data_IF_818478181031
#
_entry.id   IF_818478181031
#
_cell.length_a   1.000
_cell.length_b   1.000
_cell.length_c   1.000
_cell.angle_alpha   90.00
_cell.angle_beta   90.00
_cell.angle_gamma   90.00
#
_symmetry.space_group_name_H-M   'P 1'
#
loop_
_entity.id
_entity.type
_entity.pdbx_description
1 polymer ?
#
# COMPACT_ATOMS: atom_id res chain seq x y z
N UNK A 1 -0.23 10.84 -12.95
CA UNK A 1 -0.12 9.65 -12.04
C UNK A 1 -1.51 9.13 -12.27
N UNK A 2 -2.09 7.95 -12.57
CA UNK A 2 -3.37 7.63 -12.40
C UNK A 2 -3.45 7.25 -10.98
N UNK A 3 -2.58 5.68 -10.29
CA UNK A 3 -2.87 6.04 -9.15
C UNK A 3 -2.65 6.91 -7.81
N UNK A 4 -1.81 7.47 -8.22
CA UNK A 4 -2.00 8.97 -7.09
C UNK A 4 -3.71 9.79 -7.11
N UNK A 5 -4.26 9.78 -8.74
CA UNK A 5 -5.62 10.10 -8.50
C UNK A 5 -6.46 9.42 -7.77
N UNK A 6 -6.41 7.78 -8.28
CA UNK A 6 -7.52 7.32 -7.41
C UNK A 6 -7.18 7.08 -5.88
N UNK A 7 -5.91 7.77 -5.25
CA UNK A 7 -5.29 7.61 -3.99
C UNK A 7 -6.04 8.90 -3.25
N UNK A 8 -6.06 9.83 -4.20
CA UNK A 8 -6.80 10.97 -4.04
C UNK A 8 -8.50 10.98 -3.62
N UNK A 9 -8.92 10.42 -4.57
CA UNK A 9 -10.15 10.04 -4.45
C UNK A 9 -10.85 9.20 -3.08
N UNK A 10 -9.66 8.36 -3.03
CA UNK A 10 -10.11 7.75 -1.53
C UNK A 10 -10.05 8.87 -0.29
N UNK A 11 -8.72 9.35 -0.19
CA UNK A 11 -8.54 10.70 0.67
C UNK A 11 -9.64 11.98 0.76
N UNK A 12 -10.00 12.17 -0.65
CA UNK A 12 -11.43 12.64 -0.56
C UNK A 12 -12.62 12.70 0.25
N UNK A 13 -13.09 11.11 -0.28
CA UNK A 13 -13.86 9.73 0.56
C UNK A 13 -13.45 10.14 2.32
N UNK A 14 -12.43 10.11 2.33
CA UNK A 14 -11.83 9.89 4.02
C UNK A 14 -12.03 11.30 4.76
N UNK A 15 -11.99 12.32 3.66
CA UNK A 15 -11.98 13.42 4.37
C UNK A 15 -13.53 13.90 4.74
N UNK A 16 -14.18 13.25 4.36
CA UNK A 16 -15.87 13.63 3.74
C UNK A 16 -16.12 13.42 5.13
N UNK A 17 -15.36 12.21 5.55
CA UNK A 17 -15.99 11.15 7.04
C UNK A 17 -15.11 11.66 7.85
N UNK A 18 -14.72 13.33 7.96
CA UNK A 18 -13.92 13.62 9.18
C UNK A 18 -12.64 12.83 9.64
N UNK A 19 -11.77 12.01 8.82
CA UNK A 19 -10.52 11.90 9.18
C UNK A 19 -10.10 13.15 8.35
N UNK A 20 -8.42 13.05 9.40
CA UNK A 20 -7.57 14.10 9.17
C UNK A 20 -6.54 13.91 8.26
N UNK A 21 -6.78 13.93 6.44
CA UNK A 21 -6.37 13.49 5.78
C UNK A 21 -5.59 14.80 4.65
N UNK A 22 -5.87 15.86 5.59
CA UNK A 22 -5.49 17.27 4.60
C UNK A 22 -3.46 17.62 4.10
N UNK A 23 -3.18 16.73 5.28
CA UNK A 23 -1.44 16.87 4.99
C UNK A 23 -0.92 15.87 3.67
N UNK A 24 -1.83 14.69 3.98
CA UNK A 24 -1.48 13.87 2.64
C UNK A 24 -1.85 14.24 1.50
N UNK A 25 -3.40 15.13 1.45
CA UNK A 25 -4.00 15.74 0.33
C UNK A 25 -2.63 16.19 -0.68
N UNK A 26 -2.24 17.26 0.13
CA UNK A 26 -1.15 18.28 0.61
C UNK A 26 -0.49 17.78 -0.91
N UNK A 27 0.65 16.75 -0.19
CA UNK A 27 1.47 16.25 -0.48
C UNK A 27 0.96 15.24 -2.00
N UNK A 28 -0.37 14.76 -1.94
CA UNK A 28 -0.46 13.86 -3.36
C UNK A 28 -0.55 14.90 -4.80
N UNK A 29 -1.33 16.04 -4.15
CA UNK A 29 -1.47 17.42 -5.83
C UNK A 29 -0.26 18.03 -5.52
N UNK A 30 1.02 18.08 -4.96
CA UNK A 30 2.30 18.65 -5.20
C UNK A 30 2.77 17.27 -6.23
N UNK A 31 2.28 16.07 -5.59
CA UNK A 31 2.87 14.82 -6.82
C UNK A 31 2.05 14.81 -7.83
N UNK A 32 0.85 14.84 -8.35
CA UNK A 32 0.01 14.94 -9.49
C UNK A 32 0.39 16.13 -10.01
N UNK A 33 0.95 17.35 -9.59
CA UNK A 33 1.55 19.28 -10.64
C UNK A 33 2.78 17.99 -11.15
N UNK A 34 3.82 17.45 -10.88
CA UNK A 34 5.19 17.36 -11.03
C UNK A 34 5.38 16.46 -12.43
N UNK A 35 4.09 16.87 -13.54
CA UNK A 35 4.66 15.79 -14.80
C UNK A 35 5.50 15.36 -15.35
N UNK A 36 5.35 13.84 -15.07
CA UNK A 36 6.35 12.98 -15.51
C UNK A 36 6.07 12.18 -16.63
N UNK A 37 7.01 13.04 -17.22
CA UNK A 37 7.14 11.86 -18.64
C UNK A 37 7.64 10.63 -18.87
N UNK A 38 7.22 9.75 -20.10
CA UNK A 38 7.53 8.41 -20.14
C UNK A 38 9.03 8.14 -20.19
N UNK A 39 10.12 9.02 -20.42
CA UNK A 39 11.41 8.98 -20.21
C UNK A 39 11.98 9.44 -19.06
N UNK A 40 11.23 9.78 -18.12
CA UNK A 40 12.01 10.63 -16.70
C UNK A 40 11.17 9.88 -15.36
N UNK A 41 12.04 9.85 -14.42
CA UNK A 41 11.26 9.52 -13.34
C UNK A 41 11.38 10.37 -11.74
N UNK A 42 10.52 10.43 -11.38
CA UNK A 42 10.77 11.32 -9.86
C UNK A 42 11.48 10.73 -8.89
N UNK A 43 12.72 11.29 -8.52
CA UNK A 43 13.43 10.52 -7.46
C UNK A 43 13.66 11.25 -6.32
N UNK A 44 13.37 10.36 -4.59
CA UNK A 44 13.74 10.83 -3.70
C UNK A 44 15.42 11.29 -3.20
N UNK A 45 16.01 10.35 -3.74
CA UNK A 45 17.14 10.44 -3.76
C UNK A 45 18.20 9.25 -5.32
N UNK A 46 19.63 9.70 -4.65
CA UNK A 46 19.97 9.10 -6.11
C UNK A 46 20.59 7.50 -5.87
N UNK A 47 19.83 6.77 -4.67
CA UNK A 47 20.17 5.21 -4.62
C UNK A 47 19.80 4.52 -5.36
N UNK A 48 19.90 4.61 -6.18
CA UNK A 48 19.23 3.39 -7.49
C UNK A 48 19.50 4.25 -8.87
N UNK A 49 20.66 5.78 -8.68
CA UNK A 49 20.68 6.24 -10.14
C UNK A 49 22.55 6.03 -10.46
N UNK A 50 22.40 4.85 -11.56
CA UNK A 50 23.41 4.39 -12.21
C UNK A 50 23.96 5.15 -13.04
N UNK A 51 25.21 5.76 -13.40
CA UNK A 51 25.35 6.75 -14.88
C UNK A 51 24.16 7.59 -15.04
N UNK A 52 23.76 8.30 -13.92
CA UNK A 52 22.94 9.71 -14.22
C UNK A 52 21.63 8.61 -14.90
N UNK A 53 21.61 7.68 -14.72
CA UNK A 53 19.96 6.79 -14.91
C UNK A 53 19.57 6.17 -14.08
N UNK A 54 17.94 5.73 -14.17
CA UNK A 54 17.75 5.03 -13.17
C UNK A 54 17.10 3.65 -13.99
N UNK A 55 17.51 2.14 -13.92
CA UNK A 55 17.00 1.05 -14.37
C UNK A 55 15.74 0.31 -13.38
N UNK A 56 15.06 0.27 -14.16
CA UNK A 56 13.53 -0.28 -13.61
C UNK A 56 13.62 -1.84 -14.32
N UNK A 57 13.31 -3.10 -13.46
CA UNK A 57 12.91 -4.28 -13.92
C UNK A 57 13.56 -4.26 -15.34
N UNK A 58 15.05 -4.04 -15.65
CA UNK A 58 15.89 -4.40 -16.60
C UNK A 58 15.14 -4.01 -17.80
N UNK A 59 14.27 -3.23 -17.84
CA UNK A 59 13.27 -2.67 -19.11
C UNK A 59 13.38 -1.24 -19.35
N UNK A 60 12.96 -0.40 -18.50
CA UNK A 60 12.91 0.67 -18.14
C UNK A 60 13.95 1.61 -17.83
N UNK A 61 15.09 2.56 -18.78
CA UNK A 61 15.78 3.17 -18.11
C UNK A 61 15.43 4.26 -18.32
N UNK A 62 15.30 5.23 -17.23
CA UNK A 62 14.35 6.83 -17.45
C UNK A 62 15.51 7.73 -16.29
N UNK A 63 15.47 9.01 -17.32
CA UNK A 63 15.83 10.13 -16.36
C UNK A 63 15.41 10.57 -15.31
N UNK A 64 16.34 11.04 -14.04
CA UNK A 64 16.01 10.83 -12.95
C UNK A 64 15.64 12.86 -12.96
N UNK A 65 14.70 12.78 -12.25
CA UNK A 65 14.42 14.10 -11.98
C UNK A 65 14.18 14.13 -10.50
N UNK A 66 15.14 14.95 -9.39
CA UNK A 66 15.24 14.97 -7.89
C UNK A 66 13.91 15.50 -7.46
N UNK A 67 13.17 15.31 -6.57
CA UNK A 67 11.99 15.90 -5.69
C UNK A 67 11.99 15.04 -4.00
N UNK A 68 13.25 15.24 -3.70
CA UNK A 68 13.53 15.17 -2.64
C UNK A 68 12.42 15.35 -1.31
N UNK A 69 12.21 16.94 -1.27
CA UNK A 69 10.90 17.41 -0.47
C UNK A 69 9.59 16.54 -0.29
N UNK A 70 9.11 16.87 -1.59
CA UNK A 70 7.61 16.31 -1.61
C UNK A 70 7.76 14.45 -1.75
N UNK A 71 8.75 13.46 -1.68
CA UNK A 71 8.64 11.98 -1.80
C UNK A 71 8.97 12.17 -0.11
N UNK A 72 9.85 12.40 0.09
CA UNK A 72 10.14 12.30 1.51
C UNK A 72 9.33 12.69 2.49
N UNK A 73 8.41 13.51 2.21
CA UNK A 73 7.08 14.22 2.97
C UNK A 73 5.96 13.22 2.79
N UNK A 74 6.10 12.59 1.62
CA UNK A 74 4.72 12.13 0.96
C UNK A 74 5.20 10.55 1.60
N UNK A 75 6.46 10.17 1.87
CA UNK A 75 7.16 8.71 2.99
C UNK A 75 6.81 8.97 4.14
N UNK A 76 6.74 9.96 4.43
CA UNK A 76 6.53 10.25 6.50
C UNK A 76 4.86 10.19 6.88
N UNK A 77 4.10 10.85 5.87
CA UNK A 77 2.97 10.99 6.08
C UNK A 77 2.29 9.76 6.00
N UNK A 78 2.54 8.46 4.96
CA UNK A 78 2.37 7.73 4.51
C UNK A 78 2.47 6.12 5.87
N UNK A 79 3.95 7.01 7.01
CA UNK A 79 3.77 5.95 8.00
C UNK A 79 5.42 4.89 7.41
N UNK A 80 5.80 4.76 6.24
CA UNK A 80 7.02 4.37 5.96
C UNK A 80 8.01 4.44 6.29
N UNK A 81 8.35 2.99 6.97
CA UNK A 81 9.66 2.61 7.82
C UNK A 81 10.65 3.31 7.28
N UNK A 82 11.96 3.17 7.50
CA UNK A 82 12.51 4.36 7.35
C UNK A 82 13.71 2.84 6.48
N UNK A 83 13.55 1.83 6.03
CA UNK A 83 14.01 1.04 4.79
C UNK A 83 13.68 1.65 3.72
N UNK A 84 12.65 2.17 3.80
CA UNK A 84 12.24 3.02 2.41
C UNK A 84 12.64 4.21 2.20
N UNK A 85 13.72 4.67 2.94
CA UNK A 85 14.18 6.30 2.88
C UNK A 85 14.99 6.51 1.50
N UNK A 86 14.65 7.39 1.29
CA UNK A 86 15.14 7.81 -0.16
C UNK A 86 14.68 6.67 -1.25
N UNK A 87 14.18 6.07 -1.20
CA UNK A 87 13.80 4.61 -1.82
C UNK A 87 12.26 5.01 -2.88
N UNK A 88 11.43 6.01 -2.40
CA UNK A 88 10.38 5.93 -3.23
C UNK A 88 10.71 6.68 -4.63
N UNK A 89 9.82 6.65 -5.95
CA UNK A 89 9.97 6.40 -7.16
C UNK A 89 8.50 7.21 -7.65
N UNK A 90 8.48 8.18 -8.70
CA UNK A 90 7.35 8.63 -9.37
C UNK A 90 7.43 8.21 -10.78
N UNK A 91 6.58 7.24 -11.69
CA UNK A 91 6.41 7.16 -12.79
C UNK A 91 5.79 7.44 -13.55
N UNK A 92 5.39 7.43 -14.86
CA UNK A 92 3.94 8.16 -15.87
C UNK A 92 3.50 6.80 -15.50
N UNK A 93 2.40 6.83 -16.04
CA UNK A 93 1.18 5.95 -16.04
C UNK A 93 1.66 4.58 -16.92
N UNK A 94 2.24 4.44 -17.97
CA UNK A 94 2.84 3.44 -18.99
C UNK A 94 4.05 2.37 -18.36
N UNK A 95 4.77 3.41 -17.50
CA UNK A 95 5.97 2.63 -17.07
C UNK A 95 5.09 2.40 -16.05
N UNK A 96 3.90 2.65 -15.21
CA UNK A 96 4.20 2.25 -13.49
C UNK A 96 3.11 0.82 -13.85
N UNK A 97 2.53 0.96 -15.42
CA UNK A 97 1.77 -0.46 -15.89
C UNK A 97 2.56 -1.83 -15.96
N UNK A 98 3.59 -1.70 -16.61
CA UNK A 98 4.75 -2.55 -17.11
C UNK A 98 5.52 -2.68 -16.24
N UNK A 99 5.73 -1.66 -14.38
CA UNK A 99 6.19 -2.51 -14.07
C UNK A 99 5.47 -3.07 -12.90
N UNK A 100 4.12 -2.75 -13.05
CA UNK A 100 3.28 -3.90 -12.04
C UNK A 100 3.44 -5.33 -12.67
N UNK A 101 3.26 -5.79 -13.93
CA UNK A 101 2.67 -6.49 -14.46
C UNK A 101 3.64 -7.19 -14.77
N UNK A 102 5.15 -7.02 -14.44
CA UNK A 102 6.62 -7.37 -14.50
C UNK A 102 7.00 -8.24 -13.09
N UNK A 103 6.47 -6.99 -11.97
CA UNK A 103 6.64 -7.67 -10.39
C UNK A 103 5.92 -8.68 -10.11
N UNK A 104 4.67 -8.73 -10.52
CA UNK A 104 3.47 -9.86 -10.26
C UNK A 104 4.26 -11.46 -10.59
N UNK A 105 4.55 -12.03 -8.84
CA UNK A 105 5.74 -13.20 -9.12
C UNK A 105 4.33 -14.38 -9.75
N UNK A 106 4.75 -15.11 -10.74
CA UNK A 106 4.19 -15.78 -11.81
C UNK A 106 4.75 -17.63 -11.26
N UNK A 107 4.12 -18.20 -10.24
CA UNK A 107 4.41 -19.77 -9.80
C UNK A 107 4.58 -20.40 -10.10
N UNK A 108 5.28 -21.20 -10.72
CA UNK A 108 4.54 -22.86 -11.41
C UNK A 108 4.19 -23.74 -9.91
N UNK A 109 3.34 -24.44 -9.98
CA UNK A 109 3.21 -25.34 -8.62
C UNK A 109 2.49 -26.66 -9.13
N UNK A 110 2.98 -27.61 -8.60
CA UNK A 110 3.11 -28.99 -8.90
C UNK A 110 2.54 -29.89 -7.46
N UNK A 111 1.78 -30.74 -7.68
CA UNK A 111 1.83 -32.07 -7.05
C UNK A 111 2.53 -33.48 -7.16
N UNK A 112 2.97 -34.18 -6.49
CA UNK A 112 3.74 -35.05 -6.75
C UNK A 112 2.55 -36.39 -6.31
N UNK A 113 2.96 -37.14 -7.12
CA UNK A 113 2.62 -38.78 -6.65
C UNK A 113 3.29 -39.23 -5.83
N UNK A 114 2.38 -39.79 -4.27
CA UNK A 114 3.21 -40.56 -3.48
C UNK A 114 4.08 -41.47 -3.86
N UNK A 115 5.39 -41.47 -3.46
CA UNK A 115 6.55 -42.66 -3.75
C UNK A 115 6.98 -43.06 -5.17
N UNK A 116 6.43 -42.07 -6.10
CA UNK A 116 6.22 -42.47 -7.28
C UNK A 116 7.91 -41.21 -7.94
N UNK A 117 8.25 -40.21 -7.37
CA UNK A 117 8.94 -39.20 -7.17
C UNK A 117 8.32 -38.72 -8.99
N UNK A 118 7.09 -38.64 -9.44
CA UNK A 118 6.67 -38.10 -10.30
C UNK A 118 5.60 -36.75 -10.09
N UNK A 119 5.30 -36.35 -11.34
CA UNK A 119 3.90 -35.23 -11.04
C UNK A 119 2.99 -36.14 -11.46
N UNK A 120 2.16 -35.78 -10.13
CA UNK A 120 0.42 -36.39 -10.35
C UNK A 120 -0.12 -35.49 -11.93
N UNK A 121 -0.64 -36.82 -12.50
CA UNK A 121 -1.72 -36.34 -13.85
C UNK A 121 -2.48 -35.03 -13.50
N UNK A 122 -2.59 -34.45 -14.50
CA UNK A 122 -3.04 -32.86 -14.06
C UNK A 122 -2.61 -31.88 -13.13
N UNK A 123 -2.25 -32.12 -12.26
CA UNK A 123 -1.45 -31.68 -11.37
C UNK A 123 -0.28 -30.37 -11.35
N UNK A 124 0.12 -30.07 -12.69
CA UNK A 124 0.79 -28.31 -12.64
C UNK A 124 -0.17 -27.33 -12.80
N UNK A 125 -0.11 -26.30 -12.09
CA UNK A 125 -1.08 -24.76 -12.81
C UNK A 125 0.62 -23.90 -12.07
N UNK A 126 -0.17 -22.15 -12.25
CA UNK A 126 0.74 -21.15 -12.03
C UNK A 126 -0.46 -20.51 -11.48
N UNK A 127 0.73 -20.04 -9.95
CA UNK A 127 -0.30 -18.81 -9.00
C UNK A 127 0.11 -17.74 -9.50
N UNK A 128 -0.36 -16.67 -9.04
CA UNK A 128 0.38 -15.10 -9.33
C UNK A 128 0.12 -14.79 -7.63
N UNK A 129 1.33 -13.98 -7.48
CA UNK A 129 1.40 -13.33 -5.90
C UNK A 129 2.22 -12.20 -6.32
N UNK A 130 0.67 -10.76 -5.06
CA UNK A 130 1.83 -9.77 -5.05
C UNK A 130 3.19 -10.05 -4.33
N UNK A 131 4.43 -9.35 -4.63
CA UNK A 131 5.11 -9.22 -4.37
C UNK A 131 5.08 -8.64 -2.28
N UNK A 132 6.11 -9.08 -1.91
CA UNK A 132 6.46 -8.59 -0.16
C UNK A 132 6.64 -6.91 -0.44
N UNK A 133 6.25 -6.07 0.37
CA UNK A 133 6.97 -4.54 0.26
C UNK A 133 5.66 -3.99 -0.23
N UNK A 134 4.56 -4.93 -0.98
CA UNK A 134 3.89 -4.06 -1.75
C UNK A 134 2.61 -3.31 -0.85
N UNK A 135 2.60 -2.00 -0.93
CA UNK A 135 1.56 -1.32 -0.09
C UNK A 135 0.35 -0.98 -0.56
N UNK A 136 -0.69 -1.36 -0.24
CA UNK A 136 -1.95 -1.49 -1.13
C UNK A 136 -3.06 -0.35 -0.01
N UNK A 137 -3.97 0.63 -0.52
CA UNK A 137 -4.43 1.35 0.48
C UNK A 137 -6.06 1.11 0.25
N UNK A 138 -7.11 1.34 1.52
CA UNK A 138 -8.18 1.40 1.40
C UNK A 138 -8.85 1.91 2.80
N UNK A 139 -10.25 2.73 2.17
CA UNK A 139 -11.35 3.74 3.51
C UNK A 139 -11.52 2.44 4.35
N UNK A 140 -11.65 2.19 5.72
CA UNK A 140 -12.43 1.79 6.53
C UNK A 140 -13.56 2.54 6.68
N UNK A 141 -15.31 2.37 6.27
CA UNK A 141 -16.18 3.31 6.83
C UNK A 141 -16.58 2.58 8.11
N UNK A 142 -16.69 3.18 8.91
CA UNK A 142 -17.46 2.92 10.08
C UNK A 142 -19.38 3.55 10.55
N UNK A 143 -20.40 2.82 10.24
CA UNK A 143 -21.63 3.14 10.83
C UNK A 143 -22.25 2.49 12.40
N UNK A 144 -23.55 2.72 12.24
CA UNK A 144 -24.34 2.61 13.35
C UNK A 144 -24.77 0.85 13.02
N UNK A 145 -23.93 0.06 14.50
CA UNK A 145 -24.56 -1.06 13.82
C UNK A 145 -26.59 -1.55 13.47
N UNK A 146 -26.45 -2.34 12.72
CA UNK A 146 -27.83 -2.45 11.94
C UNK A 146 -28.33 -3.77 12.52
N UNK A 147 -27.75 -4.42 13.69
CA UNK A 147 -28.30 -6.14 13.83
C UNK A 147 -28.46 -6.17 15.81
N UNK A 148 -29.21 -7.21 15.96
CA UNK A 148 -29.57 -7.57 17.17
C UNK A 148 -28.11 -8.36 17.61
N UNK A 149 -27.89 -7.67 19.00
CA UNK A 149 -26.87 -8.82 19.59
C UNK A 149 -25.35 -7.33 19.90
N UNK A 150 -25.96 -6.16 19.16
CA UNK A 150 -24.32 -4.68 19.33
C UNK A 150 -24.92 -4.46 20.56
N UNK A 151 -24.74 -5.04 22.00
CA UNK A 151 -24.49 -4.35 22.88
C UNK A 151 -23.13 -3.93 23.41
N UNK A 152 -23.21 -2.62 23.60
CA UNK A 152 -22.47 -1.60 24.09
C UNK A 152 -21.89 -0.52 22.57
N UNK A 153 -22.50 -1.10 21.58
CA UNK A 153 -21.93 -0.32 20.04
C UNK A 153 -22.83 0.38 19.75
N UNK A 154 -23.14 1.83 20.17
CA UNK A 154 -24.00 2.42 19.89
C UNK A 154 -24.28 3.58 18.58
N UNK A 155 -22.74 3.63 17.91
CA UNK A 155 -22.54 4.52 17.12
C UNK A 155 -21.71 4.93 16.11
N UNK A 156 -20.98 5.09 15.07
CA UNK A 156 -19.74 4.98 14.64
C UNK A 156 -18.45 4.89 15.14
N UNK A 157 -18.52 5.74 16.36
CA UNK A 157 -17.27 5.67 17.13
C UNK A 157 -16.96 4.70 17.79
N UNK A 158 -17.89 4.33 18.66
CA UNK A 158 -17.77 2.70 19.24
C UNK A 158 -17.35 1.39 18.30
N UNK A 159 -18.34 1.85 17.58
CA UNK A 159 -17.33 0.41 16.13
C UNK A 159 -16.08 1.01 15.27
N UNK A 160 -16.17 1.88 15.61
CA UNK A 160 -14.54 2.11 15.03
C UNK A 160 -13.59 1.61 16.21
N UNK A 161 -13.64 2.06 17.34
CA UNK A 161 -12.66 1.97 18.82
C UNK A 161 -12.80 0.26 18.33
N UNK A 162 -13.83 -0.29 18.79
CA UNK A 162 -13.63 -1.82 19.00
C UNK A 162 -13.02 -2.64 17.77
N UNK A 163 -12.88 -1.83 16.56
CA UNK A 163 -12.55 -2.87 15.58
C UNK A 163 -11.19 -2.31 15.20
N UNK A 164 -10.65 -1.29 15.81
CA UNK A 164 -9.29 -0.59 15.38
C UNK A 164 -8.46 -1.31 16.95
N UNK A 165 -9.54 -1.55 18.07
CA UNK A 165 -8.81 -2.17 19.06
C UNK A 165 -8.47 -3.59 18.76
N UNK A 166 -9.09 -4.30 18.28
CA UNK A 166 -9.32 -5.60 18.19
C UNK A 166 -7.81 -5.85 16.94
N UNK A 167 -7.77 -4.88 16.33
CA UNK A 167 -6.40 -4.98 14.86
C UNK A 167 -4.90 -4.98 16.20
N UNK A 168 -5.14 -3.69 17.27
CA UNK A 168 -4.36 -3.42 18.00
C UNK A 168 -3.54 -4.56 18.67
N UNK A 169 -4.70 -5.41 19.61
CA UNK A 169 -4.67 -6.38 20.54
C UNK A 169 -3.56 -7.37 19.49
N UNK A 170 -3.76 -7.41 17.99
CA UNK A 170 -3.02 -8.62 17.54
C UNK A 170 -1.76 -7.70 16.67
N UNK A 171 -1.23 -6.52 16.76
CA UNK A 171 0.07 -6.10 16.77
C UNK A 171 -0.38 -5.11 15.36
N UNK A 172 -1.81 -5.39 14.11
CA UNK A 172 -2.26 -5.10 13.42
C UNK A 172 -1.50 -5.55 12.68
N UNK A 173 -1.47 -6.94 12.52
CA UNK A 173 -1.01 -8.06 11.76
C UNK A 173 -2.22 -9.08 11.27
N UNK A 174 -2.66 -9.21 9.90
CA UNK A 174 -3.52 -10.10 9.48
C UNK A 174 -3.30 -10.83 8.58
N UNK A 175 -3.91 -12.04 8.19
CA UNK A 175 -3.55 -12.92 6.82
C UNK A 175 -5.15 -12.51 5.88
N UNK A 176 -4.31 -12.50 4.40
CA UNK A 176 -5.64 -12.13 3.62
C UNK A 176 -5.28 -13.27 2.51
N UNK A 177 -6.03 -13.34 1.59
CA UNK A 177 -6.10 -14.43 0.71
C UNK A 177 -5.78 -15.79 0.55
N UNK A 178 -5.51 -16.55 0.02
CA UNK A 178 -5.47 -17.87 0.44
C UNK A 178 -3.91 -18.34 0.72
N UNK A 179 -3.77 -19.54 0.40
CA UNK A 179 -2.33 -20.22 0.69
C UNK A 179 -1.50 -19.23 2.10
N UNK A 180 -2.73 -19.54 3.02
CA UNK A 180 -1.76 -19.41 4.43
C UNK A 180 -0.80 -20.45 4.84
N UNK A 181 -1.35 -21.35 4.50
CA UNK A 181 -0.26 -23.14 5.08
C UNK A 181 0.78 -22.66 4.64
N UNK A 182 1.29 -22.56 3.67
CA UNK A 182 2.32 -21.72 2.90
C UNK A 182 3.10 -20.80 2.90
N UNK A 183 2.61 -20.26 4.58
CA UNK A 183 3.17 -18.74 4.59
C UNK A 183 2.85 -17.64 3.54
N UNK A 184 1.48 -17.47 2.89
CA UNK A 184 1.21 -16.17 2.27
C UNK A 184 0.32 -15.54 2.84
N UNK A 185 -0.09 -14.46 2.43
CA UNK A 185 -1.32 -13.23 2.62
C UNK A 185 -0.78 -12.63 3.80
N UNK A 186 0.33 -12.41 4.81
CA UNK A 186 0.42 -11.89 6.08
C UNK A 186 0.92 -10.80 5.81
N UNK A 187 -0.24 -9.51 6.37
CA UNK A 187 0.19 -8.05 6.32
C UNK A 187 -0.19 -7.18 7.23
N UNK A 188 0.56 -5.88 7.35
CA UNK A 188 0.94 -5.37 8.37
C UNK A 188 -0.75 -3.62 8.13
N UNK A 189 -1.39 -3.51 8.47
CA UNK A 189 -2.25 -2.60 8.57
C UNK A 189 -1.64 -1.47 9.57
N UNK A 190 -1.72 -0.17 8.96
CA UNK A 190 -1.61 0.78 9.20
C UNK A 190 -2.38 2.03 9.00
N UNK A 191 -3.22 2.64 10.36
CA UNK A 191 -4.30 3.33 10.19
C UNK A 191 -3.95 4.59 9.61
N UNK A 192 -4.34 5.37 8.92
CA UNK A 192 -3.44 6.70 8.80
C UNK A 192 -5.05 7.56 8.64
N UNK A 193 -4.24 9.66 9.01
CA UNK A 193 -5.29 10.43 9.52
C UNK A 193 -6.46 9.75 10.57
N UNK A 194 -6.17 10.15 11.74
CA UNK A 194 -6.57 10.32 12.86
C UNK A 194 -8.06 11.19 12.90
N UNK A 195 -8.99 11.02 13.50
CA UNK A 195 -10.41 11.42 13.55
C UNK A 195 -9.49 12.67 14.51
N UNK A 196 -10.00 14.09 14.10
CA UNK A 196 -10.01 15.08 14.65
C UNK A 196 -11.28 15.18 16.08
N UNK A 197 -11.21 14.51 16.72
CA UNK A 197 -11.90 14.57 18.22
C UNK A 197 -11.46 15.73 19.21
N UNK A 198 -12.39 16.57 19.42
CA UNK A 198 -12.33 18.36 19.74
C UNK A 198 -11.69 17.85 20.95
N UNK A 199 -10.29 18.49 21.32
CA UNK A 199 -9.37 18.64 22.53
C UNK A 199 -8.47 17.48 22.58
N UNK A 200 -7.49 16.98 21.61
CA UNK A 200 -6.03 16.44 22.13
C UNK A 200 -5.84 15.32 21.19
N UNK A 201 -4.39 15.68 20.59
CA UNK A 201 -3.79 14.82 19.59
C UNK A 201 -3.34 13.48 20.30
N UNK A 202 -3.89 12.12 20.07
CA UNK A 202 -3.51 11.29 20.11
C UNK A 202 -2.43 10.98 19.30
N UNK A 203 -1.34 11.01 19.42
CA UNK A 203 0.09 10.75 18.87
C UNK A 203 -0.14 9.05 19.56
N UNK A 204 -0.32 8.38 18.23
CA UNK A 204 0.33 6.76 18.16
C UNK A 204 1.55 6.66 17.56
N UNK A 205 2.79 6.97 18.48
CA UNK A 205 3.99 6.34 17.58
C UNK A 205 3.73 5.05 18.14
N UNK A 206 4.48 4.11 16.71
CA UNK A 206 4.84 3.32 16.65
C UNK A 206 6.19 2.72 16.61
#
# INVERSE_FOLDING_TARGET
>A
PLLLRVFMDYLEAAGSLDADVSGLMDCVKELLGADVGEGDVLVESDVFTVNGKVVLNEEFVLTPRRNDGGLSEFRKVLMLGDAYSGRLMVVCDDVALGLVERSVQRVPRLKLEPGAKKVARGALWVEENVPADTVFHTVFMYSRPRGKGADGLSDAVSVREFVEGHFESRGYYLVIGGNETVGRGLVKLTFIGGVKVGGGRVAKSS
#
